data_IF_234776584376
#
_entry.id   IF_234776584376
#
_cell.length_a   1.000
_cell.length_b   1.000
_cell.length_c   1.000
_cell.angle_alpha   90.00
_cell.angle_beta   90.00
_cell.angle_gamma   90.00
#
_symmetry.space_group_name_H-M   'P 1'
#
loop_
_entity.id
_entity.type
_entity.pdbx_description
1 polymer ?
#
# COMPACT_ATOMS: atom_id res chain seq x y z
N UNK A 1 -18.44 11.31 5.45
CA UNK A 1 -18.84 10.92 3.90
C UNK A 1 -18.05 10.40 2.78
N UNK A 2 -16.66 11.37 2.81
CA UNK A 2 -15.98 11.26 2.25
C UNK A 2 -14.85 9.67 2.62
N UNK A 3 -14.44 9.57 3.80
CA UNK A 3 -14.13 8.73 4.94
C UNK A 3 -15.00 7.55 4.49
N UNK A 4 -16.18 7.88 4.70
CA UNK A 4 -16.91 6.28 4.84
C UNK A 4 -17.30 5.54 3.37
N UNK A 5 -17.02 6.10 2.68
CA UNK A 5 -16.59 5.74 1.31
C UNK A 5 -15.60 4.37 0.81
N UNK A 6 -14.55 5.52 1.39
CA UNK A 6 -13.26 5.17 1.43
C UNK A 6 -12.92 3.50 2.20
N UNK A 7 -13.72 3.70 3.54
CA UNK A 7 -13.56 2.34 4.10
C UNK A 7 -14.80 1.09 3.70
N UNK A 8 -15.86 1.90 3.41
CA UNK A 8 -16.52 0.67 2.59
C UNK A 8 -15.72 0.66 1.50
N UNK A 9 -15.56 0.86 0.73
CA UNK A 9 -14.35 0.17 -0.46
C UNK A 9 -13.11 -0.67 -0.25
N UNK A 10 -12.65 -0.06 0.87
CA UNK A 10 -10.80 -0.95 1.61
C UNK A 10 -11.61 -1.95 1.95
N UNK A 11 -12.73 -1.89 3.72
CA UNK A 11 -12.94 -3.00 4.31
C UNK A 11 -13.46 -4.82 3.52
N UNK A 12 -14.41 -4.74 2.37
CA UNK A 12 -14.38 -5.71 1.96
C UNK A 12 -12.77 -6.84 1.21
N UNK A 13 -12.03 -5.60 1.06
CA UNK A 13 -10.48 -6.45 0.32
C UNK A 13 -9.69 -6.44 1.85
N UNK A 14 -9.50 -6.41 2.56
CA UNK A 14 -8.97 -6.58 3.64
C UNK A 14 -9.92 -7.53 4.79
N UNK A 15 -10.06 -8.50 4.50
CA UNK A 15 -10.82 -9.59 5.33
C UNK A 15 -9.77 -10.53 6.06
N UNK A 16 -8.67 -11.00 5.66
CA UNK A 16 -7.64 -11.59 6.49
C UNK A 16 -6.68 -10.21 7.07
N UNK A 17 -6.10 -10.94 8.58
CA UNK A 17 -5.53 -10.68 9.63
C UNK A 17 -4.25 -9.80 9.39
N UNK A 18 -3.73 -10.85 8.41
CA UNK A 18 -2.53 -10.86 8.21
C UNK A 18 -2.23 -9.90 6.85
N UNK A 19 -3.14 -9.63 5.95
CA UNK A 19 -3.06 -8.81 5.01
C UNK A 19 -3.11 -7.10 5.76
N UNK A 20 -3.91 -7.47 6.86
CA UNK A 20 -4.61 -5.87 7.27
C UNK A 20 -3.14 -5.77 8.24
N UNK A 21 -2.53 -6.18 8.96
CA UNK A 21 -1.33 -6.09 9.43
C UNK A 21 -0.07 -5.20 8.51
N UNK A 22 0.02 -6.34 7.71
CA UNK A 22 1.36 -6.17 6.50
C UNK A 22 0.73 -4.52 6.10
N UNK A 23 -0.64 -4.18 5.75
CA UNK A 23 -0.61 -2.75 5.51
C UNK A 23 -0.26 -1.95 6.58
N UNK A 24 -1.01 -2.08 7.73
CA UNK A 24 -0.45 -1.55 9.11
C UNK A 24 1.00 -1.30 9.22
N UNK A 25 1.44 -1.84 8.84
CA UNK A 25 2.87 -1.39 8.65
C UNK A 25 3.99 -0.82 7.50
N UNK A 26 3.43 -1.47 6.48
CA UNK A 26 3.68 -1.04 5.02
C UNK A 26 3.40 0.30 4.64
N UNK A 27 1.93 0.78 5.04
CA UNK A 27 1.44 2.26 4.99
C UNK A 27 2.11 3.31 5.63
N UNK A 28 2.63 3.10 6.85
CA UNK A 28 3.38 4.21 7.70
C UNK A 28 4.93 4.29 7.17
N UNK A 29 5.47 2.95 6.57
CA UNK A 29 6.78 3.19 5.78
C UNK A 29 6.96 3.55 4.77
N UNK A 30 5.84 3.41 3.67
CA UNK A 30 6.11 4.52 2.62
C UNK A 30 5.34 5.64 2.11
N UNK A 31 4.76 5.81 3.33
CA UNK A 31 4.37 7.68 3.33
C UNK A 31 4.43 8.04 4.45
N UNK A 32 5.27 7.84 5.97
CA UNK A 32 5.63 8.64 6.59
C UNK A 32 7.21 8.21 7.12
N UNK A 33 8.02 7.19 6.65
CA UNK A 33 9.25 6.90 7.43
C UNK A 33 9.79 6.92 6.21
N UNK A 34 9.55 6.87 4.82
CA UNK A 34 10.28 6.88 3.45
C UNK A 34 10.48 8.44 3.35
N UNK A 35 9.48 8.89 3.09
CA UNK A 35 10.03 10.69 3.12
C UNK A 35 10.54 11.37 4.53
N UNK A 36 10.17 10.71 5.12
CA UNK A 36 11.04 11.54 6.39
C UNK A 36 12.75 11.07 6.11
N UNK A 37 13.05 10.10 6.09
CA UNK A 37 14.24 9.64 5.45
C UNK A 37 15.08 10.40 4.66
N UNK A 38 14.16 10.89 3.39
CA UNK A 38 14.53 11.45 2.12
C UNK A 38 15.18 13.04 2.52
N UNK A 39 13.76 13.32 3.06
CA UNK A 39 14.19 14.82 3.94
C UNK A 39 15.54 14.86 4.61
N UNK A 40 15.69 14.05 5.62
CA UNK A 40 17.05 14.35 6.59
C UNK A 40 18.05 13.81 5.78
N UNK A 41 18.39 13.55 4.45
CA UNK A 41 19.24 13.06 3.19
C UNK A 41 19.69 11.43 3.58
N UNK A 42 19.21 10.76 3.68
CA UNK A 42 19.09 9.62 3.91
C UNK A 42 18.35 8.32 2.65
N UNK A 43 18.32 8.82 1.78
CA UNK A 43 18.28 8.49 0.58
C UNK A 43 17.66 7.02 0.25
N UNK A 44 18.72 6.07 0.60
CA UNK A 44 19.58 4.51 0.29
C UNK A 44 18.11 4.28 1.57
N UNK A 45 17.73 4.69 2.95
CA UNK A 45 17.24 3.87 3.48
C UNK A 45 15.70 4.46 3.35
N UNK A 46 15.58 5.55 2.79
CA UNK A 46 14.42 5.96 2.09
C UNK A 46 13.93 5.18 1.44
N UNK A 47 14.62 5.01 0.43
CA UNK A 47 14.31 3.97 -0.59
C UNK A 47 14.01 2.64 -0.39
N UNK A 48 14.16 2.01 0.60
CA UNK A 48 14.71 0.66 1.11
C UNK A 48 13.06 0.58 2.39
N UNK A 49 12.25 1.53 2.33
CA UNK A 49 11.46 1.88 3.46
C UNK A 49 10.10 1.75 2.34
N UNK A 50 10.45 2.72 1.43
CA UNK A 50 9.54 2.71 0.35
C UNK A 50 9.26 1.10 -0.31
N UNK A 51 10.59 0.34 -0.89
CA UNK A 51 9.98 -0.63 -1.72
C UNK A 51 9.82 -1.65 -1.00
N UNK A 52 10.52 -2.06 0.35
CA UNK A 52 9.97 -2.96 1.67
C UNK A 52 8.85 -2.50 1.83
N UNK A 53 8.27 -1.42 2.35
CA UNK A 53 6.60 -1.27 2.93
C UNK A 53 5.89 -1.62 1.74
N UNK A 54 5.98 -1.54 0.36
CA UNK A 54 5.49 -1.68 -0.63
C UNK A 54 5.15 -3.44 -1.14
N UNK A 55 5.94 -3.53 -1.08
CA UNK A 55 5.98 -5.22 -1.03
C UNK A 55 5.16 -5.93 0.01
N UNK A 56 5.37 -5.47 1.25
CA UNK A 56 4.69 -5.92 2.56
C UNK A 56 2.58 -5.64 2.02
N UNK A 57 2.51 -4.77 1.57
CA UNK A 57 1.00 -4.54 0.86
C UNK A 57 1.37 -5.50 -0.13
N UNK A 58 1.92 -5.34 -1.24
CA UNK A 58 1.74 -6.28 -1.99
C UNK A 58 1.74 -8.20 -1.41
N UNK A 59 2.52 -8.37 -0.36
CA UNK A 59 2.14 -9.60 -0.18
C UNK A 59 1.13 -9.78 0.59
N UNK A 60 0.38 -8.69 1.30
CA UNK A 60 -0.23 -8.67 2.11
C UNK A 60 -1.93 -8.71 0.99
N UNK A 61 -1.99 -8.47 -0.10
CA UNK A 61 -3.37 -8.20 -1.09
C UNK A 61 -2.76 -9.93 -1.70
N UNK A 62 -1.42 -10.49 -1.70
CA UNK A 62 -1.56 -11.71 -2.33
C UNK A 62 -1.88 -12.93 -1.78
N UNK A 63 -1.79 -12.60 -0.37
CA UNK A 63 -2.49 -13.90 1.19
C UNK A 63 -3.47 -13.48 0.98
N UNK A 64 -4.40 -12.12 0.89
CA UNK A 64 -6.41 -11.95 0.75
C UNK A 64 -6.38 -12.72 -0.31
N UNK A 65 -5.86 -12.79 -1.51
CA UNK A 65 -6.01 -13.49 -2.94
C UNK A 65 -6.89 -12.43 -3.81
N UNK A 66 -6.41 -10.92 -3.69
CA UNK A 66 -7.13 -9.55 -4.24
C UNK A 66 -6.08 -9.27 -5.10
N UNK A 67 -6.66 -7.83 -5.69
CA UNK A 67 -5.98 -7.22 -6.28
C UNK A 67 -5.75 -6.11 -5.89
N UNK A 68 -4.62 -5.34 -5.53
CA UNK A 68 -3.76 -4.22 -5.11
C UNK A 68 -4.86 -2.55 -5.77
N UNK A 69 -4.88 -1.65 -4.89
CA UNK A 69 -5.20 -0.79 -5.70
C UNK A 69 -4.65 -0.18 -6.85
N UNK A 70 -3.26 -0.42 -7.19
CA UNK A 70 -2.31 -0.13 -7.73
C UNK A 70 -2.84 -0.85 -8.86
N UNK A 71 -2.43 -2.08 -9.00
CA UNK A 71 -2.68 -3.31 -9.83
C UNK A 71 -4.26 -2.81 -10.60
N UNK A 72 -5.16 -2.39 -9.79
CA UNK A 72 -6.51 -1.79 -10.62
C UNK A 72 -5.89 -0.79 -11.22
N UNK A 73 -5.56 0.02 -10.94
CA UNK A 73 -5.08 1.58 -11.17
C UNK A 73 -4.50 1.53 -12.59
N UNK A 74 -3.23 0.91 -12.83
CA UNK A 74 -2.34 0.28 -13.73
C UNK A 74 -3.37 -0.38 -14.56
N UNK A 75 -3.77 -1.36 -14.34
CA UNK A 75 -4.70 -1.96 -15.42
C UNK A 75 -6.15 -1.12 -16.28
N UNK A 76 -6.54 0.11 -14.98
CA UNK A 76 -7.45 0.92 -15.29
C UNK A 76 -7.05 1.87 -16.78
N UNK A 77 -5.69 2.55 -16.56
CA UNK A 77 -4.56 3.41 -17.25
C UNK A 77 -4.24 2.47 -18.37
N UNK A 78 -3.83 1.08 -17.95
CA UNK A 78 -3.57 0.41 -20.04
C UNK A 78 -4.65 -0.14 -20.43
N UNK A 79 -5.64 -0.24 -20.47
CA UNK A 79 -6.52 -1.05 -20.64
C UNK A 79 -7.88 0.33 -20.92
N UNK A 80 -6.96 1.73 -20.77
CA UNK A 80 -8.04 2.85 -21.87
C UNK A 80 -7.83 3.15 -23.25
N UNK A 81 -7.95 3.22 -24.12
CA UNK A 81 -7.84 3.54 -25.29
C UNK A 81 -6.71 4.63 -25.60
#
# INVERSE_FOLDING_TARGET
MLFDKAIHNWRPRHQNRTCFWLHMVGMPACFIAAPAMAIVGQGWMAGALFVGGYALQLLGHTIEGNRSGEEMFLRKLLSRP
#
